data_IF_295314228312
#
_entry.id   IF_295314228312
#
_cell.length_a   1.000
_cell.length_b   1.000
_cell.length_c   1.000
_cell.angle_alpha   90.00
_cell.angle_beta   90.00
_cell.angle_gamma   90.00
#
_symmetry.space_group_name_H-M   'P 1'
#
loop_
_entity.id
_entity.type
_entity.pdbx_description
1 polymer ?
#
# COMPACT_ATOMS: atom_id res chain seq x y z
N UNK A 1 13.62 -14.86 -15.40
CA UNK A 1 13.54 -13.98 -15.51
C UNK A 1 13.53 -12.93 -17.05
N UNK A 2 12.19 -12.49 -17.59
CA UNK A 2 12.89 -11.96 -18.58
C UNK A 2 13.26 -10.32 -18.51
N UNK A 3 13.69 -9.80 -19.00
CA UNK A 3 13.97 -7.99 -18.55
C UNK A 3 13.10 -7.33 -18.46
N UNK A 4 11.34 -7.67 -19.15
CA UNK A 4 10.66 -6.72 -18.37
C UNK A 4 10.12 -6.89 -17.03
N UNK A 5 10.48 -8.38 -16.84
CA UNK A 5 9.85 -9.00 -15.21
C UNK A 5 10.73 -8.05 -14.45
N UNK A 6 12.09 -7.64 -15.14
CA UNK A 6 13.29 -7.46 -13.95
C UNK A 6 12.65 -6.07 -13.67
N UNK A 7 12.37 -4.93 -14.42
CA UNK A 7 12.01 -4.21 -14.73
C UNK A 7 10.61 -3.96 -13.83
N UNK A 8 9.65 -4.51 -13.71
CA UNK A 8 8.50 -4.77 -12.77
C UNK A 8 8.92 -5.05 -11.66
N UNK A 9 9.60 -5.65 -10.98
CA UNK A 9 10.58 -6.19 -10.01
C UNK A 9 11.38 -5.02 -9.38
N UNK A 10 12.34 -4.14 -10.01
CA UNK A 10 12.65 -3.25 -9.99
C UNK A 10 11.78 -1.53 -9.19
N UNK A 11 10.71 -1.96 -10.48
CA UNK A 11 10.00 -0.73 -10.13
C UNK A 11 8.77 -0.99 -8.72
N UNK A 12 8.79 -2.48 -8.10
CA UNK A 12 7.93 -2.75 -7.11
C UNK A 12 9.48 -2.35 -6.35
N UNK A 13 10.58 -3.00 -6.08
CA UNK A 13 11.02 -2.44 -5.01
C UNK A 13 11.43 -1.15 -4.62
N UNK A 14 11.78 -0.04 -5.63
CA UNK A 14 11.21 1.51 -5.43
C UNK A 14 9.87 2.07 -4.48
N UNK A 15 9.01 1.63 -4.92
CA UNK A 15 7.87 1.76 -4.72
C UNK A 15 7.44 1.15 -3.18
N UNK A 16 7.95 -0.25 -2.25
CA UNK A 16 8.26 -0.91 -1.56
C UNK A 16 9.13 0.47 -0.51
N UNK A 17 10.32 0.56 -0.92
CA UNK A 17 11.12 1.58 -0.21
C UNK A 17 10.53 2.81 -0.28
N UNK A 18 9.76 3.68 -0.48
CA UNK A 18 8.58 4.30 -0.93
C UNK A 18 7.83 4.83 0.28
N UNK A 19 6.93 3.20 0.24
CA UNK A 19 6.06 3.25 1.36
C UNK A 19 6.40 2.90 3.21
N UNK A 20 7.66 2.36 2.96
CA UNK A 20 8.09 1.67 4.35
C UNK A 20 8.24 3.24 5.02
N UNK A 21 8.73 4.23 4.70
CA UNK A 21 8.94 5.15 5.70
C UNK A 21 7.39 5.69 6.23
N UNK A 22 6.95 5.75 5.18
CA UNK A 22 5.40 6.59 5.05
C UNK A 22 4.47 5.92 5.66
N UNK A 23 4.69 4.53 6.04
CA UNK A 23 3.70 3.46 7.17
C UNK A 23 4.36 3.71 8.11
N UNK A 24 5.93 3.84 8.30
CA UNK A 24 6.71 3.91 9.55
C UNK A 24 5.94 5.01 10.38
N UNK A 25 6.39 5.79 9.22
CA UNK A 25 5.79 7.46 10.09
C UNK A 25 4.51 7.57 10.64
N UNK A 26 3.54 6.65 9.73
CA UNK A 26 2.18 6.27 10.56
C UNK A 26 1.57 5.90 11.70
N UNK A 27 2.70 4.38 11.30
CA UNK A 27 2.67 3.68 13.03
C UNK A 27 3.18 4.25 14.08
N UNK A 28 4.48 5.53 14.03
CA UNK A 28 5.26 5.75 14.84
C UNK A 28 4.29 7.36 15.51
N UNK A 29 3.82 8.08 14.91
CA UNK A 29 3.00 9.14 15.24
C UNK A 29 1.46 8.76 15.31
N UNK A 30 0.78 7.39 15.40
CA UNK A 30 0.14 6.79 15.48
C UNK A 30 -1.39 7.32 15.05
N UNK A 31 -1.06 8.49 14.12
CA UNK A 31 -2.29 9.11 13.27
C UNK A 31 -1.62 9.49 11.73
N UNK A 32 -2.63 10.18 11.17
CA UNK A 32 -2.11 10.39 9.82
C UNK A 32 -3.01 11.74 9.06
N UNK A 33 -2.33 12.68 8.43
CA UNK A 33 -2.53 13.98 8.21
C UNK A 33 -3.48 13.58 7.04
N UNK A 34 -3.48 12.48 5.83
CA UNK A 34 -3.70 12.28 4.75
C UNK A 34 -5.01 11.82 4.62
N UNK A 35 -5.92 12.48 3.85
CA UNK A 35 -7.34 12.99 3.48
C UNK A 35 -7.82 11.09 3.10
N UNK A 36 -8.89 11.45 4.15
CA UNK A 36 -9.64 10.23 4.51
C UNK A 36 -10.18 9.56 2.91
N UNK A 37 -10.77 10.16 2.03
CA UNK A 37 -11.52 9.87 0.63
C UNK A 37 -9.88 9.57 0.24
N UNK A 38 -9.23 10.04 0.31
CA UNK A 38 -8.08 9.49 -0.63
C UNK A 38 -7.56 8.05 -0.01
N UNK A 39 -7.77 7.75 1.01
CA UNK A 39 -7.36 6.72 1.55
C UNK A 39 -8.18 5.62 1.49
N UNK A 40 -9.57 5.98 1.50
CA UNK A 40 -10.47 5.25 0.73
C UNK A 40 -10.38 4.36 -0.48
N UNK A 41 -10.18 5.54 -1.22
CA UNK A 41 -9.99 5.36 -3.16
C UNK A 41 -8.52 4.35 -3.21
N UNK A 42 -7.95 4.71 -2.61
CA UNK A 42 -6.36 4.13 -2.66
C UNK A 42 -6.71 2.66 -2.22
N UNK A 43 -7.32 2.30 -0.93
CA UNK A 43 -7.57 0.87 -0.41
C UNK A 43 -8.39 0.15 -0.89
N UNK A 44 -9.55 1.03 -1.86
CA UNK A 44 -10.77 0.07 -2.46
C UNK A 44 -10.03 -0.40 -3.69
N UNK A 45 -9.19 0.49 -4.63
CA UNK A 45 -8.92 0.34 -5.61
C UNK A 45 -7.70 -0.65 -5.57
N UNK A 46 -6.74 -0.33 -4.90
CA UNK A 46 -5.39 -1.56 -4.69
C UNK A 46 -6.23 -3.13 -3.94
N UNK A 47 -6.95 -3.03 -3.54
CA UNK A 47 -7.92 -4.09 -2.91
C UNK A 47 -8.43 -5.17 -4.01
N UNK A 48 -9.01 -4.51 -4.99
CA UNK A 48 -9.61 -4.65 -6.46
C UNK A 48 -8.95 -5.15 -7.19
N UNK A 49 -7.64 -4.71 -7.53
CA UNK A 49 -6.56 -4.73 -8.45
C UNK A 49 -5.68 -5.78 -7.68
N UNK A 50 -5.59 -6.16 -6.47
CA UNK A 50 -5.30 -7.35 -5.86
C UNK A 50 -5.82 -8.31 -6.30
N UNK A 51 -7.08 -8.61 -6.17
CA UNK A 51 -8.13 -9.91 -6.40
C UNK A 51 -7.89 -10.13 -7.93
N UNK A 52 -8.00 -9.37 -8.65
CA UNK A 52 -8.04 -9.17 -10.11
C UNK A 52 -6.51 -9.95 -10.24
N UNK A 53 -5.61 -9.33 -10.07
CA UNK A 53 -4.03 -10.10 -10.42
C UNK A 53 -3.75 -11.08 -9.98
N UNK A 54 -4.36 -11.75 -8.59
CA UNK A 54 -4.58 -13.04 -8.22
C UNK A 54 -4.92 -13.97 -9.35
N UNK A 55 -6.40 -13.44 -9.88
CA UNK A 55 -7.23 -14.37 -10.53
C UNK A 55 -6.56 -14.45 -12.02
N UNK A 56 -5.91 -13.78 -12.37
CA UNK A 56 -4.56 -13.05 -14.03
C UNK A 56 -3.39 -13.92 -13.79
N UNK A 57 -2.46 -14.46 -12.66
CA UNK A 57 -1.36 -15.16 -12.23
C UNK A 57 -0.19 -14.12 -12.47
N UNK A 58 -0.36 -12.57 -12.62
CA UNK A 58 0.19 -11.73 -12.25
C UNK A 58 0.82 -11.36 -10.93
N UNK A 59 2.12 -11.59 -11.19
CA UNK A 59 2.79 -12.00 -9.60
C UNK A 59 3.08 -10.60 -9.23
N UNK A 60 3.90 -9.63 -9.87
CA UNK A 60 4.27 -8.27 -10.12
C UNK A 60 3.03 -7.63 -9.41
N UNK A 61 2.31 -7.50 -10.43
CA UNK A 61 0.73 -6.46 -9.97
C UNK A 61 0.33 -6.82 -8.75
N UNK A 62 0.01 -8.37 -8.23
CA UNK A 62 0.10 -8.65 -7.15
C UNK A 62 0.50 -8.22 -5.98
N UNK A 63 1.84 -8.73 -5.48
CA UNK A 63 2.83 -8.25 -4.50
C UNK A 63 2.31 -6.35 -4.77
N UNK A 64 2.16 -5.78 -5.80
CA UNK A 64 2.44 -3.96 -5.69
C UNK A 64 1.18 -3.52 -5.02
N UNK A 65 -0.50 -4.51 -5.83
CA UNK A 65 -1.10 -3.58 -4.79
C UNK A 65 -1.75 -4.39 -3.75
N UNK A 66 -0.96 -5.01 -3.24
CA UNK A 66 -1.27 -6.13 -1.73
C UNK A 66 -0.50 -5.17 -0.74
N UNK A 67 0.76 -4.51 -1.11
CA UNK A 67 1.50 -3.69 -0.72
C UNK A 67 0.20 -2.13 -0.47
N UNK A 68 0.12 -1.89 -1.52
CA UNK A 68 -0.65 -0.51 -1.06
C UNK A 68 -1.87 -0.75 -0.47
N UNK A 69 -2.90 -2.07 -0.55
CA UNK A 69 -3.23 -2.56 0.54
C UNK A 69 -3.32 -2.67 1.63
N UNK A 70 -1.95 -2.94 2.17
CA UNK A 70 -1.30 -3.13 3.31
C UNK A 70 -1.52 -1.52 4.19
N UNK A 71 -0.72 -0.87 3.29
CA UNK A 71 0.61 0.13 3.76
C UNK A 71 -1.05 1.52 3.41
N UNK A 72 -2.45 1.20 2.90
CA UNK A 72 -3.61 2.12 2.76
C UNK A 72 -4.34 1.63 4.10
N UNK A 73 -5.02 0.09 4.18
CA UNK A 73 -5.47 -0.30 5.33
C UNK A 73 -4.48 0.53 6.59
N UNK A 74 -3.50 0.68 6.82
CA UNK A 74 -2.65 0.62 8.13
C UNK A 74 -3.23 2.32 8.11
N UNK A 75 -2.75 3.48 7.34
CA UNK A 75 -3.69 4.39 7.21
C UNK A 75 -4.85 4.76 7.39
N UNK A 76 -5.73 4.21 7.09
CA UNK A 76 -7.07 4.21 7.32
C UNK A 76 -7.53 3.64 8.50
N UNK A 77 -6.51 2.75 9.26
CA UNK A 77 -6.80 2.51 11.06
C UNK A 77 -6.26 3.58 11.64
N UNK A 78 -5.27 4.46 11.60
CA UNK A 78 -4.91 5.01 12.06
C UNK A 78 -5.52 6.41 12.34
N UNK A 79 -6.39 6.63 10.60
CA UNK A 79 -7.00 7.90 10.48
C UNK A 79 -8.48 7.66 11.14
N UNK A 80 -9.02 6.50 11.31
CA UNK A 80 -10.36 6.34 12.75
C UNK A 80 -10.13 6.48 13.73
N UNK A 81 -9.02 5.63 14.16
CA UNK A 81 -8.90 5.00 15.47
C UNK A 81 -7.13 5.94 15.58
N UNK A 82 -6.92 6.91 15.68
CA UNK A 82 -5.73 7.49 16.04
C UNK A 82 -5.61 7.57 17.31
N UNK A 83 -4.23 7.39 17.90
CA UNK A 83 -3.25 6.60 19.66
C UNK A 83 -3.57 7.86 19.74
N UNK A 84 -4.15 8.19 21.32
CA UNK A 84 -4.29 9.86 21.95
C UNK A 84 -2.84 9.85 22.76
N UNK A 85 -2.03 10.62 22.59
CA UNK A 85 -1.25 11.73 22.76
C UNK A 85 -1.34 11.41 24.64
N UNK A 86 -0.49 10.61 24.90
CA UNK A 86 -0.11 10.24 26.56
C UNK A 86 -0.06 11.30 27.14
#
# INVERSE_FOLDING_TARGET
>A
MTGIELLGWAGFGILVAAWIPQTWDTIKQGSTSMNIAFIIMYFSSSLMLTIYSVITGDPIFTALNALLTIGSGINMYYKLFPRKEL
#
